data_IF_546140429908
#
_entry.id   IF_546140429908
#
_cell.length_a   1.000
_cell.length_b   1.000
_cell.length_c   1.000
_cell.angle_alpha   90.00
_cell.angle_beta   90.00
_cell.angle_gamma   90.00
#
_symmetry.space_group_name_H-M   'P 1'
#
loop_
_entity.id
_entity.type
_entity.pdbx_description
1 polymer ?
#
# COMPACT_ATOMS: atom_id res chain seq x y z
N UNK A 1 -38.45 -3.39 -39.41
CA UNK A 1 -37.99 -4.75 -38.23
C UNK A 1 -36.20 -5.00 -38.65
N UNK A 2 -35.50 -4.19 -38.47
CA UNK A 2 -33.79 -4.39 -38.70
C UNK A 2 -32.92 -3.65 -37.64
N UNK A 3 -33.74 -2.30 -36.91
CA UNK A 3 -33.03 -0.79 -36.37
C UNK A 3 -33.13 -1.40 -35.22
N UNK A 4 -34.06 -2.35 -34.57
CA UNK A 4 -34.22 -2.61 -33.12
C UNK A 4 -33.30 -3.58 -32.78
N UNK A 5 -32.29 -4.52 -33.68
CA UNK A 5 -31.62 -5.42 -33.31
C UNK A 5 -30.20 -4.65 -32.91
N UNK A 6 -30.29 -3.18 -33.19
CA UNK A 6 -28.86 -2.60 -33.57
C UNK A 6 -28.74 -1.98 -31.86
N UNK A 7 -29.81 -1.89 -31.07
CA UNK A 7 -29.47 -0.89 -29.49
C UNK A 7 -29.48 -2.18 -28.87
N UNK A 8 -30.23 -3.13 -28.81
CA UNK A 8 -29.63 -4.51 -27.99
C UNK A 8 -28.28 -4.86 -27.63
N UNK A 9 -27.24 -4.83 -28.73
CA UNK A 9 -26.06 -5.23 -28.78
C UNK A 9 -24.93 -4.16 -28.01
N UNK A 10 -25.49 -2.73 -27.70
CA UNK A 10 -24.83 -2.00 -26.94
C UNK A 10 -25.12 -1.56 -25.51
N UNK A 11 -26.30 -2.15 -25.03
CA UNK A 11 -26.43 -2.31 -23.57
C UNK A 11 -25.56 -3.50 -23.04
N UNK A 12 -25.28 -4.49 -23.39
CA UNK A 12 -24.41 -5.68 -23.22
C UNK A 12 -22.94 -4.94 -22.78
N UNK A 13 -22.35 -3.99 -23.23
CA UNK A 13 -20.80 -2.91 -23.18
C UNK A 13 -20.91 -2.44 -22.39
N UNK A 14 -22.14 -2.41 -21.60
CA UNK A 14 -22.24 -1.26 -20.31
C UNK A 14 -22.54 -1.89 -18.57
N UNK A 15 -22.53 -3.67 -18.67
CA UNK A 15 -22.85 -4.02 -17.71
C UNK A 15 -21.71 -4.72 -17.07
N UNK A 16 -20.54 -5.11 -17.45
CA UNK A 16 -18.94 -4.95 -16.93
C UNK A 16 -18.05 -4.47 -16.73
N UNK A 17 -18.62 -3.48 -15.33
CA UNK A 17 -18.38 -2.53 -14.35
C UNK A 17 -18.49 -3.22 -12.67
N UNK A 18 -18.80 -4.41 -12.93
CA UNK A 18 -18.82 -4.99 -11.86
C UNK A 18 -17.14 -5.69 -11.04
N UNK A 19 -16.46 -5.31 -11.42
CA UNK A 19 -15.41 -5.64 -10.58
C UNK A 19 -14.90 -6.00 -8.77
N UNK A 20 -15.76 -6.64 -8.64
CA UNK A 20 -15.74 -7.35 -7.30
C UNK A 20 -13.84 -7.36 -6.73
N UNK A 21 -13.52 -5.98 -6.32
CA UNK A 21 -12.13 -6.70 -6.51
C UNK A 21 -11.39 -6.95 -5.00
N UNK A 22 -12.46 -7.90 -4.89
CA UNK A 22 -11.75 -8.75 -3.64
C UNK A 22 -10.47 -9.48 -4.09
N UNK A 23 -9.78 -9.05 -3.21
CA UNK A 23 -8.68 -9.55 -2.51
C UNK A 23 -7.70 -10.94 -3.52
N UNK A 24 -7.47 -10.80 -4.07
CA UNK A 24 -6.69 -11.53 -5.22
C UNK A 24 -4.88 -11.69 -4.85
N UNK A 25 -4.65 -10.67 -4.43
CA UNK A 25 -3.09 -10.30 -3.62
C UNK A 25 -3.28 -10.61 -2.14
N UNK A 26 -4.14 -10.80 -1.69
CA UNK A 26 -4.29 -11.46 -0.18
C UNK A 26 -3.45 -13.38 0.09
N UNK A 27 -3.74 -13.86 -1.32
CA UNK A 27 -3.50 -15.11 -1.13
C UNK A 27 -2.35 -15.70 -1.37
N UNK A 28 -1.29 -14.74 -1.92
CA UNK A 28 -0.14 -15.02 -2.46
C UNK A 28 1.29 -14.49 -1.61
N UNK A 29 0.74 -13.23 -1.07
CA UNK A 29 1.19 -12.27 -0.23
C UNK A 29 1.01 -12.15 1.48
N UNK A 30 1.96 -12.58 2.28
CA UNK A 30 1.96 -12.46 3.79
C UNK A 30 1.41 -10.89 3.92
N UNK A 31 0.64 -10.75 3.73
CA UNK A 31 0.27 -9.20 4.50
C UNK A 31 -0.11 -8.87 5.48
N UNK A 32 -0.22 -9.71 6.77
CA UNK A 32 0.04 -9.52 7.95
C UNK A 32 1.51 -9.24 8.64
N UNK A 33 2.30 -10.11 8.18
CA UNK A 33 3.74 -10.63 7.52
C UNK A 33 4.50 -8.32 6.86
N UNK A 34 4.10 -8.61 5.98
CA UNK A 34 4.52 -6.81 5.45
C UNK A 34 3.80 -5.82 6.34
N UNK A 35 2.90 -5.83 6.65
CA UNK A 35 2.11 -5.00 8.05
C UNK A 35 2.68 -4.71 9.13
N UNK A 36 3.54 -5.90 9.53
CA UNK A 36 4.26 -6.06 11.08
C UNK A 36 5.47 -5.57 10.99
N UNK A 37 6.15 -6.03 9.65
CA UNK A 37 7.61 -5.46 9.09
C UNK A 37 7.81 -3.58 9.07
N UNK A 38 6.61 -3.59 8.41
CA UNK A 38 6.45 -1.81 8.36
C UNK A 38 6.42 -0.84 9.40
N UNK A 39 5.77 -1.81 10.77
CA UNK A 39 5.08 -1.08 11.90
C UNK A 39 6.91 -1.31 12.71
N UNK A 40 7.57 -2.23 12.46
CA UNK A 40 8.85 -2.70 12.86
C UNK A 40 9.81 -1.36 12.74
N UNK A 41 9.82 -1.95 11.26
CA UNK A 41 10.99 -0.64 10.44
C UNK A 41 11.13 0.88 11.15
N UNK A 42 9.01 1.28 11.21
CA UNK A 42 8.85 3.01 11.94
C UNK A 42 9.32 3.00 12.96
N UNK A 43 8.73 1.86 14.03
CA UNK A 43 9.35 1.84 15.80
C UNK A 43 10.83 2.52 15.92
N UNK A 44 11.88 1.48 14.86
CA UNK A 44 13.15 1.03 15.07
C UNK A 44 13.77 2.34 14.11
N UNK A 45 13.59 2.75 13.19
CA UNK A 45 14.19 3.70 12.64
C UNK A 45 14.13 5.56 12.81
N UNK A 46 12.74 5.28 13.00
CA UNK A 46 12.21 6.88 13.62
C UNK A 46 11.97 7.63 14.95
N UNK A 47 12.46 8.69 15.10
CA UNK A 47 11.65 9.56 16.54
C UNK A 47 10.47 9.35 16.55
N UNK A 48 10.08 9.51 18.06
CA UNK A 48 8.55 10.11 18.50
C UNK A 48 7.54 9.40 17.72
N UNK A 49 7.64 8.20 17.37
CA UNK A 49 6.47 7.22 16.71
C UNK A 49 5.43 6.71 17.93
N UNK A 50 4.24 7.27 17.80
CA UNK A 50 2.97 6.92 19.20
C UNK A 50 2.57 6.52 18.41
N UNK A 51 1.86 5.96 17.50
CA UNK A 51 1.12 5.29 16.61
C UNK A 51 1.31 5.30 15.13
N UNK A 52 0.77 4.16 14.76
CA UNK A 52 1.03 3.58 12.44
C UNK A 52 -0.69 2.92 12.48
N UNK A 53 -0.84 3.80 11.56
CA UNK A 53 -2.22 3.62 10.99
C UNK A 53 -1.90 2.79 9.64
N UNK A 54 -2.21 1.92 9.21
CA UNK A 54 -2.35 1.05 7.64
C UNK A 54 -3.53 1.93 6.77
N UNK A 55 -3.18 2.17 5.91
CA UNK A 55 -4.81 2.81 5.18
C UNK A 55 -4.82 1.85 4.22
N UNK A 56 -4.10 1.59 3.38
CA UNK A 56 -3.95 1.13 2.14
C UNK A 56 -2.82 -0.45 1.94
N UNK A 57 -2.94 -0.98 1.04
CA UNK A 57 -1.92 -1.80 0.32
C UNK A 57 -2.23 -1.80 -1.03
N UNK A 58 -1.59 -1.72 -1.94
CA UNK A 58 -1.40 -1.86 -3.51
C UNK A 58 -0.17 -2.96 -3.84
N UNK A 59 -1.07 -3.35 -4.95
CA UNK A 59 0.47 -4.27 -5.89
C UNK A 59 0.09 -3.34 -7.45
N UNK A 60 1.58 -2.80 -7.80
CA UNK A 60 2.00 -1.86 -8.81
C UNK A 60 1.21 -3.31 -10.19
N UNK A 61 0.98 -3.14 -11.16
CA UNK A 61 1.69 -3.49 -12.70
C UNK A 61 2.32 -4.18 -12.61
N UNK A 62 3.62 -3.73 -11.98
CA UNK A 62 5.34 -4.25 -12.17
C UNK A 62 5.36 -5.34 -10.77
N UNK A 63 4.31 -6.11 -10.03
CA UNK A 63 4.65 -6.68 -9.01
C UNK A 63 5.18 -6.26 -7.63
N UNK A 64 5.34 -4.78 -7.84
CA UNK A 64 5.88 -3.78 -6.35
C UNK A 64 4.75 -3.85 -5.33
N UNK A 65 5.10 -4.06 -4.30
CA UNK A 65 4.21 -4.15 -3.13
C UNK A 65 4.41 -2.82 -2.58
N UNK A 66 3.36 -1.74 -2.08
CA UNK A 66 3.14 -0.70 -1.71
C UNK A 66 2.55 -0.62 -0.46
N UNK A 67 2.59 -0.15 1.04
CA UNK A 67 1.64 0.20 1.99
C UNK A 67 1.84 1.56 2.52
N UNK A 68 0.91 1.92 2.25
CA UNK A 68 -0.33 3.69 2.59
C UNK A 68 -0.50 3.45 4.30
N UNK A 69 -0.07 4.56 4.69
CA UNK A 69 -0.39 4.98 6.15
C UNK A 69 0.09 6.40 6.68
N UNK A 70 -0.51 6.56 7.80
CA UNK A 70 -0.07 7.49 8.74
C UNK A 70 0.30 7.28 9.80
N UNK A 71 1.65 7.99 10.41
CA UNK A 71 2.05 7.43 11.88
C UNK A 71 1.56 8.78 12.92
N UNK A 72 1.13 9.06 13.89
CA UNK A 72 0.81 9.85 14.96
C UNK A 72 -0.57 10.55 14.30
N UNK A 73 -1.22 9.92 13.47
CA UNK A 73 -2.55 10.47 13.34
C UNK A 73 -2.58 10.94 11.60
N UNK A 74 -1.50 12.04 11.74
CA UNK A 74 -1.49 13.26 10.94
C UNK A 74 -0.30 12.53 9.86
N UNK A 75 0.64 12.22 9.82
CA UNK A 75 2.30 12.22 9.03
C UNK A 75 1.93 11.67 8.33
N UNK A 76 1.82 11.37 6.99
CA UNK A 76 1.78 10.15 5.96
C UNK A 76 3.19 10.07 5.23
N UNK A 77 2.77 8.05 5.10
CA UNK A 77 4.21 7.93 4.53
C UNK A 77 3.17 6.69 3.71
N UNK A 78 4.88 6.70 2.69
CA UNK A 78 4.02 5.52 1.63
C UNK A 78 5.75 4.21 1.71
N UNK A 79 5.29 2.94 2.21
CA UNK A 79 6.72 1.87 2.26
C UNK A 79 6.19 0.89 0.82
N UNK A 80 7.47 0.91 0.52
CA UNK A 80 7.87 0.21 -0.71
C UNK A 80 8.46 -1.27 -0.07
N UNK A 81 7.57 -2.28 -0.72
CA UNK A 81 7.77 -3.48 0.48
C UNK A 81 8.88 -4.29 -1.15
N UNK A 82 9.75 -5.49 -0.67
CA UNK A 82 10.31 -6.19 -1.45
C UNK A 82 9.36 -7.15 -1.23
N UNK A 83 10.37 -7.98 -1.80
CA UNK A 83 9.49 -9.56 -2.18
C UNK A 83 9.92 -10.50 -0.99
N UNK A 84 10.53 -10.29 -0.45
CA UNK A 84 11.17 -10.68 1.06
C UNK A 84 10.30 -10.05 2.42
N UNK A 85 9.30 -9.51 2.06
CA UNK A 85 8.54 -8.37 2.52
C UNK A 85 9.19 -7.49 3.70
N UNK A 86 10.31 -6.92 3.58
CA UNK A 86 10.82 -6.34 4.80
C UNK A 86 10.69 -4.78 3.20
N UNK A 87 10.78 -3.20 4.32
CA UNK A 87 10.87 -2.15 3.62
C UNK A 87 11.69 -2.18 3.20
N UNK A 88 11.99 -1.44 1.86
CA UNK A 88 13.09 -1.20 0.86
C UNK A 88 12.79 0.59 0.47
N UNK A 89 12.27 1.09 0.76
CA UNK A 89 11.78 2.39 0.15
C UNK A 89 11.05 2.96 1.21
N UNK A 90 10.94 4.67 1.41
CA UNK A 90 10.11 4.83 2.52
C UNK A 90 9.52 6.65 1.40
N UNK A 91 8.28 6.71 0.95
CA UNK A 91 7.93 8.22 0.96
C UNK A 91 7.60 9.05 2.01
N UNK A 92 7.84 10.01 2.42
CA UNK A 92 7.12 10.47 3.89
C UNK A 92 6.57 11.60 3.76
N UNK A 93 5.81 12.50 4.47
CA UNK A 93 5.62 13.65 4.29
C UNK A 93 5.87 14.39 4.62
N UNK A 94 6.31 15.97 5.16
CA UNK A 94 7.36 17.06 5.67
C UNK A 94 6.64 17.07 6.97
N UNK A 95 6.02 16.45 7.25
CA UNK A 95 5.72 16.85 8.64
C UNK A 95 5.91 15.00 9.71
N UNK A 96 6.61 14.38 8.73
CA UNK A 96 7.34 13.07 9.20
C UNK A 96 7.91 13.52 10.10
N UNK A 97 7.96 12.76 11.40
CA UNK A 97 9.03 12.08 12.47
C UNK A 97 10.64 12.55 11.63
N UNK A 98 11.93 12.84 12.12
CA UNK A 98 13.04 12.39 12.05
C UNK A 98 13.53 11.16 12.11
N UNK A 99 14.33 10.72 11.26
CA UNK A 99 15.21 9.52 11.79
C UNK A 99 15.56 9.68 13.07
N UNK A 100 15.99 8.47 14.06
CA UNK A 100 16.91 8.71 14.76
C UNK A 100 18.17 8.68 14.33
N UNK A 101 18.96 9.10 15.45
CA UNK A 101 20.38 9.85 14.62
C UNK A 101 21.38 8.50 14.40
N UNK A 102 21.32 7.35 15.49
CA UNK A 102 21.48 5.91 15.17
C UNK A 102 20.95 5.53 13.68
N UNK A 103 20.03 5.95 12.95
CA UNK A 103 19.85 4.90 12.05
C UNK A 103 20.03 6.24 11.19
N UNK A 104 20.35 7.54 10.95
CA UNK A 104 20.65 8.43 9.90
C UNK A 104 21.39 8.13 8.55
N UNK A 105 21.95 7.40 8.60
CA UNK A 105 22.96 7.12 7.02
C UNK A 105 22.45 5.80 7.13
N UNK A 106 22.11 4.75 7.48
CA UNK A 106 21.85 3.29 7.68
C UNK A 106 20.67 2.72 8.29
N UNK A 107 19.86 1.58 7.84
CA UNK A 107 18.88 0.94 8.56
C UNK A 107 19.16 0.47 9.98
N UNK A 108 18.01 0.47 10.37
CA UNK A 108 18.31 -0.20 12.08
C UNK A 108 17.40 -1.42 12.06
N UNK A 109 17.16 -1.91 11.48
CA UNK A 109 16.20 -2.98 11.50
C UNK A 109 16.74 -4.49 11.37
#
# INVERSE_FOLDING_TARGET
MKKIFFIIAFVILLASCNLNSGNEIEDEINVDKAKKNVEDYLFKNFEDIKSVEINDIYVSQMGGIAIDGTVNGHAEYTAGIESDLNVNSMGVSEAFPNRKEECKYRRCD
#
